data_IF_960295792138
#
_entry.id   IF_960295792138
#
_cell.length_a   1.000
_cell.length_b   1.000
_cell.length_c   1.000
_cell.angle_alpha   90.00
_cell.angle_beta   90.00
_cell.angle_gamma   90.00
#
_symmetry.space_group_name_H-M   'P 1'
#
loop_
_entity.id
_entity.type
_entity.pdbx_description
1 polymer ?
#
# COMPACT_ATOMS: atom_id res chain seq x y z
N UNK A 1 22.44 2.73 -29.32
CA UNK A 1 21.25 4.01 -29.11
C UNK A 1 21.90 5.10 -29.50
N UNK A 2 21.48 5.91 -30.62
CA UNK A 2 21.81 7.13 -32.28
C UNK A 2 21.75 8.20 -30.93
N UNK A 3 22.57 9.03 -30.66
CA UNK A 3 22.78 10.13 -30.03
C UNK A 3 21.84 10.75 -30.76
N UNK A 4 21.05 11.92 -30.48
CA UNK A 4 20.71 12.94 -31.69
C UNK A 4 21.86 13.79 -31.27
N UNK A 5 21.68 14.93 -32.42
CA UNK A 5 23.21 15.38 -32.69
C UNK A 5 22.25 16.74 -31.59
N UNK A 6 23.52 17.40 -31.29
CA UNK A 6 23.71 18.63 -30.35
C UNK A 6 23.04 19.71 -31.10
N UNK A 7 23.13 19.92 -32.33
CA UNK A 7 22.30 20.88 -33.07
C UNK A 7 20.93 20.55 -33.13
N UNK A 8 20.19 19.57 -33.18
CA UNK A 8 19.49 19.09 -33.00
C UNK A 8 18.79 19.11 -31.74
N UNK A 9 19.07 18.82 -30.56
CA UNK A 9 18.53 19.38 -29.49
C UNK A 9 18.30 20.38 -28.97
N UNK A 10 19.56 21.48 -29.81
CA UNK A 10 19.08 22.97 -29.50
C UNK A 10 18.00 23.60 -30.09
N UNK A 11 17.86 22.84 -31.12
CA UNK A 11 16.49 23.69 -31.87
C UNK A 11 15.01 23.36 -31.11
N UNK A 12 15.32 22.24 -30.31
CA UNK A 12 14.04 21.95 -29.79
C UNK A 12 14.39 22.14 -28.04
N UNK A 13 15.36 23.45 -27.47
CA UNK A 13 15.24 23.52 -26.13
C UNK A 13 14.38 24.29 -25.76
N UNK A 14 13.83 25.25 -26.53
CA UNK A 14 12.69 26.43 -26.33
C UNK A 14 11.63 25.78 -26.29
N UNK A 15 11.21 24.42 -26.59
CA UNK A 15 9.96 23.81 -26.46
C UNK A 15 9.98 23.04 -25.76
N UNK A 16 11.13 22.48 -24.64
CA UNK A 16 11.20 21.66 -23.74
C UNK A 16 10.27 21.51 -22.75
N UNK A 17 9.20 20.84 -22.56
CA UNK A 17 8.60 20.59 -21.28
C UNK A 17 9.08 19.27 -20.66
N UNK A 18 9.52 20.15 -19.22
CA UNK A 18 10.00 19.07 -17.98
C UNK A 18 9.18 18.18 -17.58
N UNK A 19 8.79 16.81 -17.72
CA UNK A 19 8.00 15.84 -16.82
C UNK A 19 8.19 15.66 -15.67
N UNK A 20 7.54 15.87 -14.33
CA UNK A 20 8.14 15.54 -13.44
C UNK A 20 7.53 14.08 -12.95
N UNK A 21 8.12 13.16 -12.56
CA UNK A 21 7.65 11.69 -11.68
C UNK A 21 6.63 11.53 -11.19
N UNK A 22 6.20 10.51 -10.94
CA UNK A 22 4.52 10.60 -10.14
C UNK A 22 5.07 10.74 -8.61
N UNK A 23 6.43 9.61 -8.38
CA UNK A 23 6.98 10.39 -6.81
C UNK A 23 7.24 11.88 -6.31
N UNK A 24 7.44 12.56 -7.46
CA UNK A 24 7.62 14.10 -7.42
C UNK A 24 6.53 14.84 -6.73
N UNK A 25 5.03 14.62 -7.75
CA UNK A 25 3.89 15.05 -7.31
C UNK A 25 2.89 14.12 -6.23
N UNK A 26 3.29 14.37 -4.97
CA UNK A 26 2.13 13.14 -4.01
C UNK A 26 1.03 13.78 -3.99
N UNK A 27 0.53 14.99 -3.96
CA UNK A 27 -0.44 15.88 -4.32
C UNK A 27 -1.59 15.23 -5.33
N UNK A 28 -0.80 15.33 -7.14
CA UNK A 28 -1.27 14.37 -8.26
C UNK A 28 -1.61 12.98 -7.98
N UNK A 29 -0.86 12.51 -7.38
CA UNK A 29 -0.53 10.56 -7.17
C UNK A 29 -1.96 10.41 -6.16
N UNK A 30 -2.18 11.15 -5.13
CA UNK A 30 -2.94 10.84 -4.29
C UNK A 30 -4.35 10.91 -5.36
N UNK A 31 -4.64 12.33 -5.96
CA UNK A 31 -5.94 12.21 -6.67
C UNK A 31 -5.86 11.07 -8.02
N UNK A 32 -5.50 10.39 -8.06
CA UNK A 32 -5.39 9.57 -9.54
C UNK A 32 -5.38 8.23 -8.36
N UNK A 33 -4.37 8.05 -7.36
CA UNK A 33 -5.36 6.60 -6.57
C UNK A 33 -6.67 6.91 -6.34
N UNK A 34 -7.68 8.27 -6.08
CA UNK A 34 -8.72 8.18 -5.33
C UNK A 34 -9.66 8.12 -6.60
N UNK A 35 -9.06 8.50 -7.74
CA UNK A 35 -9.76 7.95 -9.58
C UNK A 35 -10.02 6.82 -9.43
N UNK A 36 -8.79 5.82 -9.62
CA UNK A 36 -8.95 4.78 -10.13
C UNK A 36 -10.03 3.63 -8.74
N UNK A 37 -9.56 4.21 -7.69
CA UNK A 37 -10.25 3.44 -6.74
C UNK A 37 -11.96 3.67 -6.98
N UNK A 38 -12.24 4.89 -7.64
CA UNK A 38 -13.80 5.27 -7.16
C UNK A 38 -14.12 4.80 -8.90
N UNK A 39 -12.85 4.55 -9.99
CA UNK A 39 -13.42 3.98 -11.17
C UNK A 39 -13.54 2.25 -10.70
N UNK A 40 -12.51 1.68 -10.48
CA UNK A 40 -12.45 0.38 -10.38
C UNK A 40 -13.89 -0.03 -9.41
N UNK A 41 -14.31 0.63 -8.08
CA UNK A 41 -15.37 0.53 -7.40
C UNK A 41 -16.85 0.18 -8.08
N UNK A 42 -16.80 1.58 -9.50
CA UNK A 42 -17.68 1.42 -9.94
C UNK A 42 -18.45 0.41 -11.19
N UNK A 43 -16.74 0.29 -11.57
CA UNK A 43 -16.56 -1.14 -12.57
C UNK A 43 -17.33 -2.43 -12.09
N UNK A 44 -16.96 -2.41 -10.95
CA UNK A 44 -16.97 -4.09 -10.38
C UNK A 44 -17.91 -4.27 -9.17
N UNK A 45 -18.75 -3.41 -8.92
CA UNK A 45 -19.48 -3.09 -8.06
C UNK A 45 -19.46 -3.34 -6.27
N UNK A 46 -18.14 -3.06 -6.35
CA UNK A 46 -17.25 -2.88 -5.12
C UNK A 46 -17.72 -1.41 -4.10
N UNK A 47 -17.04 -1.91 -3.02
CA UNK A 47 -16.91 -0.39 -1.96
C UNK A 47 -15.66 -0.82 -1.32
N UNK A 48 -14.71 -0.70 -1.64
CA UNK A 48 -13.45 -1.01 -1.44
C UNK A 48 -12.98 0.50 -0.73
N UNK A 49 -12.12 0.64 -0.05
CA UNK A 49 -11.50 2.21 0.99
C UNK A 49 -9.81 1.84 1.17
N UNK A 50 -9.08 2.15 1.04
CA UNK A 50 -7.73 2.44 1.64
C UNK A 50 -8.00 2.79 3.13
N UNK A 51 -7.36 2.02 4.31
CA UNK A 51 -6.96 2.79 5.33
C UNK A 51 -5.56 3.51 5.35
N UNK A 52 -5.74 4.83 6.24
CA UNK A 52 -5.01 5.81 6.10
C UNK A 52 -3.46 5.17 6.00
N UNK A 53 -2.99 4.13 6.72
CA UNK A 53 -1.70 3.43 6.89
C UNK A 53 -1.27 2.82 5.19
N UNK A 54 -2.19 2.16 4.47
CA UNK A 54 -2.37 1.34 3.13
C UNK A 54 -2.28 2.61 1.94
N UNK A 55 -2.99 3.73 2.31
CA UNK A 55 -2.77 5.08 1.50
C UNK A 55 -0.99 5.61 1.60
N UNK A 56 -0.82 5.97 2.87
CA UNK A 56 0.57 6.39 3.11
C UNK A 56 1.59 5.51 2.78
N UNK A 57 1.39 4.21 2.50
CA UNK A 57 2.41 2.64 1.59
C UNK A 57 2.62 3.70 0.00
N UNK A 58 1.12 3.75 -0.27
CA UNK A 58 0.99 4.00 -1.54
C UNK A 58 1.05 5.43 -2.19
N UNK A 59 1.32 6.29 -1.88
CA UNK A 59 2.05 7.54 -2.04
C UNK A 59 3.61 7.40 -1.67
N UNK A 60 4.16 6.46 -0.60
CA UNK A 60 5.24 6.52 -0.83
C UNK A 60 6.29 5.91 -1.67
N UNK A 61 5.45 4.71 -2.90
CA UNK A 61 6.19 4.01 -3.43
C UNK A 61 6.49 5.08 -4.59
N UNK A 62 7.52 4.54 -5.74
CA UNK A 62 8.31 4.74 -6.52
C UNK A 62 7.51 4.56 -7.71
N UNK A 63 6.10 4.64 -8.33
CA UNK A 63 5.90 4.19 -9.46
C UNK A 63 6.52 4.03 -10.66
N UNK A 64 7.50 3.43 -11.10
CA UNK A 64 8.27 3.54 -12.11
C UNK A 64 7.58 3.48 -13.76
N UNK A 65 6.16 2.70 -13.48
CA UNK A 65 5.44 2.57 -14.68
C UNK A 65 4.95 4.38 -14.64
N UNK A 66 4.61 5.42 -14.12
CA UNK A 66 3.81 6.14 -13.72
C UNK A 66 2.16 5.98 -13.52
N UNK A 67 1.70 6.55 -14.42
CA UNK A 67 -0.44 6.51 -14.29
C UNK A 67 -0.22 4.66 -14.20
N UNK A 68 0.47 4.29 -15.78
CA UNK A 68 -0.25 3.02 -15.52
C UNK A 68 -0.33 2.23 -14.70
N UNK A 69 1.02 1.97 -13.96
CA UNK A 69 1.10 1.35 -13.00
C UNK A 69 0.24 1.49 -11.61
N UNK A 70 -0.25 3.08 -11.59
CA UNK A 70 -1.31 3.10 -10.45
C UNK A 70 -2.76 2.45 -10.89
N UNK A 71 -2.97 2.77 -11.80
CA UNK A 71 -4.14 2.50 -12.80
C UNK A 71 -4.04 0.36 -12.42
N UNK A 72 -3.38 -0.34 -13.19
CA UNK A 72 -3.23 -1.32 -12.96
C UNK A 72 -3.27 -1.76 -11.43
N UNK A 73 -2.54 -1.19 -10.58
CA UNK A 73 -2.27 -2.01 -9.12
C UNK A 73 -3.55 -1.75 -8.11
N UNK A 74 -3.96 -0.60 -8.88
CA UNK A 74 -5.42 -0.31 -7.91
C UNK A 74 -6.64 -1.23 -8.10
N UNK A 75 -6.83 -1.21 -9.51
CA UNK A 75 -7.60 -1.91 -10.44
C UNK A 75 -7.65 -3.54 -9.57
N UNK A 76 -6.61 -4.17 -9.68
CA UNK A 76 -5.80 -5.48 -9.05
C UNK A 76 -6.74 -5.60 -7.98
N UNK A 77 -6.03 -4.90 -6.87
CA UNK A 77 -6.50 -4.92 -5.48
C UNK A 77 -8.07 -4.92 -5.40
N UNK A 78 -8.55 -3.94 -5.98
CA UNK A 78 -10.15 -4.22 -6.27
C UNK A 78 -10.68 -5.34 -6.41
N UNK A 79 -10.19 -5.54 -7.17
CA UNK A 79 -10.69 -7.12 -7.95
C UNK A 79 -10.66 -8.41 -7.24
N UNK A 80 -9.20 -8.49 -6.48
CA UNK A 80 -8.77 -9.50 -5.84
C UNK A 80 -8.69 -9.48 -4.40
N UNK A 81 -9.14 -8.11 -3.62
CA UNK A 81 -9.53 -8.21 -1.73
C UNK A 81 -11.23 -8.77 -2.08
N UNK A 82 -11.42 -9.56 -0.43
CA UNK A 82 -12.91 -9.86 -0.48
C UNK A 82 -13.12 -9.13 0.63
N UNK A 83 -12.26 -7.64 1.23
CA UNK A 83 -12.56 -6.74 2.60
C UNK A 83 -13.37 -5.94 1.50
N UNK A 84 -13.64 -4.90 2.40
CA UNK A 84 -13.96 -3.78 2.45
C UNK A 84 -13.15 -2.49 2.75
N UNK A 85 -12.29 -2.51 3.77
CA UNK A 85 -11.12 -1.82 3.93
C UNK A 85 -9.82 -2.83 3.97
N UNK A 86 -8.67 -2.41 2.99
CA UNK A 86 -7.87 -2.45 2.10
C UNK A 86 -6.49 -2.09 2.97
N UNK A 87 -5.57 -2.95 4.49
CA UNK A 87 -5.12 -2.26 4.90
C UNK A 87 -3.20 -2.79 4.29
N UNK A 88 -2.75 -2.36 4.46
CA UNK A 88 -0.87 -2.35 3.90
C UNK A 88 -0.20 -4.21 4.22
N UNK A 89 -1.32 -4.60 4.81
CA UNK A 89 -0.77 -6.53 4.72
C UNK A 89 -1.91 -7.05 3.31
N UNK A 90 -2.38 -6.13 2.69
CA UNK A 90 -3.19 -6.39 1.76
C UNK A 90 -2.57 -5.91 0.36
N UNK A 91 -1.76 -4.75 0.46
CA UNK A 91 -1.18 -4.45 -0.45
C UNK A 91 -0.03 -5.38 -1.53
N UNK A 92 0.30 -5.37 -2.41
CA UNK A 92 1.59 -5.98 -2.90
C UNK A 92 2.97 -5.72 -2.18
N UNK A 93 3.59 -7.29 -2.28
CA UNK A 93 4.62 -6.97 -1.53
C UNK A 93 5.70 -6.24 -1.75
N UNK A 94 5.28 -5.56 -3.49
CA UNK A 94 6.49 -4.62 -3.96
C UNK A 94 6.36 -3.29 -3.69
N UNK A 95 4.87 -3.24 -3.00
CA UNK A 95 4.49 -1.93 -2.60
C UNK A 95 5.34 -1.73 -0.95
N UNK A 96 4.91 -2.92 0.20
CA UNK A 96 5.19 -2.61 1.20
C UNK A 96 6.86 -3.12 1.38
N UNK A 97 7.07 -3.32 0.46
CA UNK A 97 8.76 -3.91 0.74
C UNK A 97 9.71 -2.63 1.08
N UNK A 98 9.13 -1.40 -0.22
CA UNK A 98 9.70 0.14 -0.02
C UNK A 98 9.37 0.92 1.30
N UNK A 99 8.00 0.42 1.58
CA UNK A 99 7.67 1.61 2.63
C UNK A 99 8.31 1.28 4.14
N UNK A 100 9.09 -0.49 3.99
CA UNK A 100 10.17 -0.03 5.67
C UNK A 100 10.59 1.53 5.87
N UNK A 101 11.49 1.94 4.94
CA UNK A 101 12.15 3.18 4.56
C UNK A 101 10.72 4.47 5.23
N UNK A 102 9.96 4.29 4.10
CA UNK A 102 9.12 5.85 4.44
C UNK A 102 8.99 5.86 5.98
N UNK A 103 8.70 4.15 6.93
CA UNK A 103 7.97 4.38 8.05
C UNK A 103 9.23 4.50 8.81
N UNK A 104 10.65 4.23 8.18
CA UNK A 104 11.38 4.20 9.39
C UNK A 104 12.13 5.15 9.65
N UNK A 105 12.06 6.48 8.69
CA UNK A 105 11.81 7.54 9.07
C UNK A 105 11.12 8.93 10.22
N UNK A 106 10.16 8.31 10.61
CA UNK A 106 9.05 9.00 11.03
C UNK A 106 8.89 8.23 12.76
N UNK A 107 8.71 6.66 12.95
CA UNK A 107 7.96 5.87 13.76
C UNK A 107 8.95 5.59 14.50
N UNK A 108 8.71 5.64 15.99
CA UNK A 108 9.64 4.94 17.02
C UNK A 108 9.88 3.58 16.86
N UNK A 109 10.52 2.74 17.01
CA UNK A 109 11.05 1.34 17.31
C UNK A 109 9.78 0.43 17.76
N UNK A 110 9.14 1.47 18.46
CA UNK A 110 7.68 0.36 19.52
C UNK A 110 6.95 0.86 18.69
N UNK A 111 6.35 1.87 17.49
CA UNK A 111 5.50 1.47 16.51
C UNK A 111 5.22 0.43 15.35
N UNK A 112 6.86 0.62 14.76
CA UNK A 112 7.33 -0.61 14.01
C UNK A 112 7.01 -1.67 14.64
N UNK A 113 7.50 -1.89 15.53
CA UNK A 113 7.31 -3.43 16.14
C UNK A 113 5.89 -3.95 16.22
N UNK A 114 5.33 -2.69 16.57
CA UNK A 114 3.82 -3.11 17.20
C UNK A 114 2.86 -3.26 15.48
N UNK A 115 3.57 -2.37 14.61
CA UNK A 115 2.81 -2.39 13.41
C UNK A 115 2.67 -3.90 13.07
N UNK A 116 4.45 -4.37 12.62
CA UNK A 116 4.53 -5.94 12.17
C UNK A 116 4.03 -6.71 13.38
N UNK A 117 3.95 -6.74 14.40
CA UNK A 117 3.01 -7.61 15.25
C UNK A 117 1.82 -7.74 14.94
N UNK A 118 0.92 -6.54 14.86
CA UNK A 118 -0.69 -6.51 14.65
C UNK A 118 -0.82 -7.36 12.76
N UNK A 119 0.24 -7.35 12.13
CA UNK A 119 0.01 -7.51 10.71
C UNK A 119 0.20 -9.25 10.75
N UNK A 120 1.28 -9.65 11.43
CA UNK A 120 1.34 -11.41 11.76
C UNK A 120 0.54 -11.32 12.72
N UNK A 121 -0.43 -11.36 13.75
CA UNK A 121 -1.48 -11.39 14.75
C UNK A 121 -2.54 -11.45 13.36
N UNK A 122 -3.11 -10.38 13.18
CA UNK A 122 -4.12 -10.32 11.85
C UNK A 122 -3.96 -11.83 10.70
N UNK A 123 -3.32 -11.65 10.23
CA UNK A 123 -3.19 -12.59 8.99
C UNK A 123 -3.29 -13.82 9.21
N UNK A 124 -2.69 -14.50 10.70
CA UNK A 124 -2.50 -15.54 11.37
C UNK A 124 -4.12 -15.97 11.60
N UNK A 125 -5.18 -15.04 11.77
CA UNK A 125 -6.05 -14.89 12.82
C UNK A 125 -7.24 -14.94 11.23
N UNK A 126 -7.33 -14.55 10.26
CA UNK A 126 -7.53 -14.66 9.44
C UNK A 126 -7.83 -15.63 8.75
N UNK A 127 -6.91 -16.75 8.56
CA UNK A 127 -6.31 -17.52 7.86
C UNK A 127 -7.38 -18.99 8.92
N UNK A 128 -6.87 -18.92 10.16
CA UNK A 128 -6.93 -20.06 10.81
C UNK A 128 -8.09 -19.85 11.74
N UNK A 129 -8.76 -18.71 12.03
CA UNK A 129 -9.82 -18.46 12.79
C UNK A 129 -10.01 -18.77 14.66
N UNK A 130 -8.96 -19.27 14.69
CA UNK A 130 -8.88 -19.82 16.20
C UNK A 130 -7.91 -19.20 16.79
N UNK A 131 -7.67 -19.01 18.11
CA UNK A 131 -7.11 -18.75 19.20
C UNK A 131 -5.72 -19.42 19.28
N UNK A 132 -6.07 -20.87 19.34
CA UNK A 132 -5.60 -21.67 19.76
C UNK A 132 -4.43 -21.98 18.28
N UNK A 133 -4.75 -22.21 16.95
CA UNK A 133 -4.41 -22.63 15.94
C UNK A 133 -3.50 -20.89 15.84
N UNK A 134 -3.70 -20.04 15.66
CA UNK A 134 -2.88 -18.82 16.17
C UNK A 134 -1.39 -18.88 16.82
N UNK A 135 -2.18 -18.93 18.23
CA UNK A 135 -0.73 -19.44 19.29
C UNK A 135 0.09 -20.84 18.68
N UNK A 136 -0.48 -21.55 18.19
CA UNK A 136 0.42 -23.23 17.36
C UNK A 136 1.79 -22.07 16.29
N UNK A 137 0.82 -21.30 15.35
CA UNK A 137 1.68 -20.66 13.95
C UNK A 137 2.21 -20.13 14.62
N UNK A 138 2.21 -19.32 15.47
CA UNK A 138 3.42 -18.01 15.88
C UNK A 138 4.32 -18.53 16.93
N UNK A 139 3.99 -19.45 17.17
CA UNK A 139 5.31 -19.68 18.72
C UNK A 139 4.70 -19.72 19.96
N UNK A 140 3.09 -18.39 20.10
CA UNK A 140 3.33 -18.25 21.83
C UNK A 140 2.13 -18.75 22.01
N UNK A 141 2.03 -18.40 23.28
CA UNK A 141 0.58 -19.09 24.42
C UNK A 141 -0.85 -18.84 23.60
N UNK A 142 -1.42 -19.26 23.86
CA UNK A 142 -2.69 -19.26 24.23
C UNK A 142 -3.53 -18.19 24.75
N UNK A 143 -3.23 -17.71 25.82
CA UNK A 143 -3.81 -16.52 26.43
C UNK A 143 -2.96 -15.45 25.58
N UNK A 144 -1.95 -14.98 25.51
CA UNK A 144 -1.20 -14.24 24.55
C UNK A 144 -1.51 -13.93 23.16
N UNK A 145 -1.73 -14.83 22.33
CA UNK A 145 -2.74 -14.83 21.13
C UNK A 145 -4.31 -14.38 21.29
N UNK A 146 -4.84 -14.60 22.16
CA UNK A 146 -6.34 -14.30 22.24
C UNK A 146 -6.20 -12.65 22.84
N UNK A 147 -5.33 -12.84 23.71
CA UNK A 147 -4.94 -10.59 24.04
C UNK A 147 -4.42 -10.32 22.61
N UNK A 148 -4.06 -10.42 21.87
CA UNK A 148 -2.93 -9.87 21.29
C UNK A 148 -4.36 -9.59 19.81
N UNK A 149 -4.98 -10.74 19.34
CA UNK A 149 -6.07 -10.90 18.62
C UNK A 149 -7.53 -9.82 19.27
N UNK A 150 -7.47 -9.89 20.28
CA UNK A 150 -8.23 -8.77 21.09
C UNK A 150 -7.89 -7.52 20.57
N UNK A 151 -6.87 -7.35 21.50
CA UNK A 151 -6.06 -5.82 20.52
C UNK A 151 -6.00 -5.05 19.44
N UNK A 152 -6.06 -6.14 18.44
CA UNK A 152 -6.01 -5.33 17.14
C UNK A 152 -6.58 -5.58 16.27
N UNK A 153 -8.31 -6.59 16.80
CA UNK A 153 -9.24 -6.52 16.26
C UNK A 153 -10.36 -5.57 16.27
N UNK A 154 -10.05 -5.10 17.78
CA UNK A 154 -11.06 -3.97 18.57
C UNK A 154 -10.53 -2.68 17.94
N UNK A 155 -9.22 -2.27 17.08
CA UNK A 155 -9.38 -1.37 16.40
C UNK A 155 -9.68 -0.88 15.14
N UNK A 156 -10.48 -2.48 15.20
CA UNK A 156 -11.18 -1.93 12.92
C UNK A 156 -12.55 -1.93 13.29
N UNK A 157 -13.16 -1.05 14.09
CA UNK A 157 -14.52 -0.68 14.54
C UNK A 157 -14.78 0.59 15.07
N UNK A 158 -14.14 0.84 14.73
CA UNK A 158 -14.02 2.85 14.90
C UNK A 158 -13.61 3.66 14.01
#
# INVERSE_FOLDING_TARGET
ADKLSEEFISEFEPYQVQMYSLGERAEDLKSFIDYYLGSANKKYSRSVEFTPRAMDCLLGYDWKENIDEVHRTIERIVLTTEKKKVDVFDLPDRITGGSSEVFAQNASLKDMLEFYESGLVMRAYEKYRTSVAVAQKLGISQATAVRKIHKYAGRDVE
#
